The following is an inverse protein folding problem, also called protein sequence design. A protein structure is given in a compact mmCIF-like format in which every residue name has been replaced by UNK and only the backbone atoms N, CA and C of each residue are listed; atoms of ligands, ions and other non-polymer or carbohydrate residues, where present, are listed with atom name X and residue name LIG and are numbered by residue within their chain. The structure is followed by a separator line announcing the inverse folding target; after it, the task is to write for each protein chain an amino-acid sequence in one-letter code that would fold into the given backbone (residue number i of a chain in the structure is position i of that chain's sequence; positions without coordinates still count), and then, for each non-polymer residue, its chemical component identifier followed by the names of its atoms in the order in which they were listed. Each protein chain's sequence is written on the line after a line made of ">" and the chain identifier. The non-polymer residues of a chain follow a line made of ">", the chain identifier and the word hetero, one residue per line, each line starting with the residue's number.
data_IF_830156477517
#
_entry.id   IF_830156477517
#
_cell.length_a   1.000
_cell.length_b   1.000
_cell.length_c   1.000
_cell.angle_alpha   90.00
_cell.angle_beta   90.00
_cell.angle_gamma   90.00
#
_symmetry.space_group_name_H-M   'P 1'
#
loop_
_entity.id
_entity.type
_entity.pdbx_description
1 polymer ?
#
# COMPACT_ATOMS: atom_id res chain seq x y z
N UNK A 1 0.47 -0.68 -2.77
CA UNK A 1 1.60 -0.51 -2.50
C UNK A 1 1.87 0.70 -1.61
N UNK A 2 2.24 0.86 -0.38
CA UNK A 2 2.57 1.72 0.94
C UNK A 2 3.31 2.83 0.39
N UNK A 3 3.89 3.09 -1.10
CA UNK A 3 4.09 4.37 -1.57
C UNK A 3 3.91 4.97 -2.85
N UNK A 4 2.89 4.66 -3.16
CA UNK A 4 1.82 4.87 -4.40
C UNK A 4 1.95 4.75 -5.37
N UNK A 5 3.32 3.25 -5.65
CA UNK A 5 3.28 3.28 -7.71
C UNK A 5 2.46 2.48 -8.05
N UNK A 6 2.02 3.76 -9.38
CA UNK A 6 0.87 3.61 -10.35
C UNK A 6 1.23 2.34 -11.53
N UNK A 7 0.48 1.79 -11.65
CA UNK A 7 0.35 0.67 -12.87
C UNK A 7 1.16 1.06 -14.04
N UNK A 8 1.82 0.38 -14.50
CA UNK A 8 2.08 0.77 -15.90
C UNK A 8 1.84 0.12 -17.21
N UNK A 9 1.17 1.00 -17.88
CA UNK A 9 0.47 0.34 -18.93
C UNK A 9 1.00 0.14 -20.60
N UNK A 10 0.79 -1.21 -20.52
CA UNK A 10 1.51 -1.98 -22.33
C UNK A 10 2.98 -2.52 -21.65
N UNK A 11 3.19 -2.58 -20.32
CA UNK A 11 4.48 -3.65 -20.23
C UNK A 11 4.06 -4.86 -20.08
N UNK A 12 4.09 -5.68 -20.79
CA UNK A 12 3.70 -7.30 -21.11
C UNK A 12 4.55 -8.35 -19.52
N UNK A 13 3.05 -8.54 -19.33
CA UNK A 13 4.21 -10.19 -18.42
C UNK A 13 3.80 -11.42 -19.48
N UNK A 14 5.29 -11.72 -19.52
CA UNK A 14 5.52 -13.22 -20.30
C UNK A 14 4.27 -14.15 -19.79
N UNK A 15 3.78 -14.39 -18.37
CA UNK A 15 2.53 -15.62 -18.13
C UNK A 15 1.49 -15.32 -18.48
N UNK A 16 1.61 -16.45 -19.26
CA UNK A 16 -0.35 -16.84 -20.20
C UNK A 16 -1.67 -16.12 -19.73
N UNK A 17 -1.63 -15.16 -20.68
CA UNK A 17 -2.57 -13.39 -20.93
C UNK A 17 -3.21 -12.94 -19.54
N UNK A 18 -2.60 -13.32 -18.45
CA UNK A 18 -2.80 -12.17 -17.17
C UNK A 18 -1.89 -11.38 -16.83
N UNK A 19 -2.69 -9.37 -17.35
CA UNK A 19 -1.83 -8.78 -16.85
C UNK A 19 -1.42 -8.64 -15.59
N UNK A 20 0.09 -9.08 -15.12
CA UNK A 20 0.38 -8.97 -13.62
C UNK A 20 1.35 -7.74 -13.12
N UNK A 21 1.49 -6.99 -14.14
CA UNK A 21 2.69 -5.95 -14.34
C UNK A 21 2.42 -5.06 -13.04
N UNK A 22 1.34 -4.61 -12.83
CA UNK A 22 0.83 -3.90 -11.51
C UNK A 22 1.25 -4.41 -10.03
N UNK A 23 1.29 -5.96 -9.93
CA UNK A 23 1.85 -6.47 -9.01
C UNK A 23 3.17 -7.12 -9.18
N UNK A 24 4.10 -6.88 -10.10
CA UNK A 24 5.10 -7.63 -10.37
C UNK A 24 6.35 -6.42 -10.68
N UNK A 25 5.95 -5.03 -10.49
CA UNK A 25 6.93 -4.04 -11.07
C UNK A 25 7.85 -4.09 -9.71
N UNK A 26 9.42 -3.79 -10.16
CA UNK A 26 10.80 -3.26 -9.47
C UNK A 26 10.11 -2.87 -8.09
N UNK A 27 10.14 -2.82 -6.82
CA UNK A 27 9.99 -1.90 -6.02
C UNK A 27 11.23 -0.68 -6.26
N UNK A 28 10.48 0.43 -6.23
CA UNK A 28 11.26 2.07 -6.24
C UNK A 28 11.45 2.23 -4.83
N UNK A 29 13.27 1.57 -4.53
CA UNK A 29 13.50 2.15 -3.39
C UNK A 29 14.65 3.54 -3.42
N UNK A 30 14.52 4.14 -4.27
CA UNK A 30 15.85 5.69 -4.50
C UNK A 30 15.70 6.14 -6.16
N UNK A 31 16.21 7.00 -6.49
CA UNK A 31 16.58 7.83 -7.64
C UNK A 31 17.50 6.72 -8.21
N UNK A 32 18.94 5.77 -7.84
CA UNK A 32 19.53 5.49 -8.54
C UNK A 32 19.40 4.60 -9.51
N UNK A 33 20.01 4.02 -10.46
CA UNK A 33 19.72 2.95 -11.69
C UNK A 33 19.28 1.79 -11.19
N UNK A 34 18.18 1.95 -11.87
CA UNK A 34 16.47 0.46 -11.92
C UNK A 34 15.95 1.23 -10.49
N UNK A 35 16.18 2.35 -9.91
CA UNK A 35 15.39 2.88 -8.69
C UNK A 35 16.23 2.08 -7.28
N UNK A 36 17.15 1.73 -7.32
CA UNK A 36 18.10 0.59 -6.50
C UNK A 36 17.48 -0.51 -6.72
N UNK A 37 16.84 -1.08 -6.96
CA UNK A 37 16.28 -2.50 -6.89
C UNK A 37 17.39 -3.34 -7.60
N UNK A 38 18.29 -3.27 -8.75
CA UNK A 38 18.97 -4.23 -8.91
C UNK A 38 20.20 -3.52 -9.84
N UNK A 39 21.39 -4.51 -9.83
CA UNK A 39 22.47 -3.98 -10.51
C UNK A 39 22.63 -4.32 -11.52
N UNK A 40 21.55 -4.67 -12.34
CA UNK A 40 21.44 -5.63 -13.77
C UNK A 40 21.57 -4.27 -14.40
N UNK A 41 22.15 -4.25 -16.30
CA UNK A 41 21.88 -3.49 -17.23
C UNK A 41 19.82 -3.45 -17.20
N UNK A 42 19.18 -1.97 -17.15
CA UNK A 42 18.55 -1.48 -17.22
C UNK A 42 17.01 -2.25 -18.52
N UNK A 43 17.79 -2.82 -19.24
CA UNK A 43 17.18 -3.97 -20.63
C UNK A 43 17.05 -5.08 -20.22
N UNK A 44 17.45 -5.46 -19.12
CA UNK A 44 17.96 -7.23 -18.42
C UNK A 44 16.43 -7.28 -17.58
N UNK A 45 15.70 -5.91 -16.75
CA UNK A 45 14.87 -6.01 -16.05
C UNK A 45 13.97 -6.88 -16.80
N UNK A 46 13.16 -7.86 -16.05
CA UNK A 46 11.61 -8.34 -16.49
C UNK A 46 10.64 -7.45 -17.00
N UNK A 47 10.65 -6.52 -15.75
CA UNK A 47 9.61 -5.51 -15.59
C UNK A 47 10.29 -3.74 -15.68
N UNK A 48 10.12 -2.83 -17.02
CA UNK A 48 11.30 -1.90 -16.76
C UNK A 48 10.66 -0.79 -15.12
N UNK A 49 11.80 0.21 -14.44
CA UNK A 49 10.63 1.16 -13.96
C UNK A 49 10.39 2.05 -14.45
N UNK A 50 9.33 2.52 -13.44
CA UNK A 50 8.95 3.80 -14.22
C UNK A 50 9.29 4.65 -14.74
N UNK A 51 9.47 5.34 -15.96
CA UNK A 51 10.41 6.63 -16.54
C UNK A 51 9.93 7.53 -16.15
N UNK A 52 8.85 7.62 -15.21
CA UNK A 52 8.74 9.29 -14.46
C UNK A 52 9.81 9.57 -14.04
N UNK A 53 10.53 11.07 -14.21
CA UNK A 53 11.35 11.45 -12.88
C UNK A 53 10.93 11.66 -11.40
N UNK A 54 9.03 11.76 -11.50
CA UNK A 54 8.69 12.42 -10.70
C UNK A 54 7.93 11.23 -9.42
N UNK A 55 8.23 9.74 -10.25
CA UNK A 55 7.56 8.84 -9.59
C UNK A 55 8.42 8.03 -8.18
N UNK A 56 6.73 7.72 -7.13
CA UNK A 56 7.57 7.28 -5.75
C UNK A 56 8.36 6.19 -5.60
N UNK A 57 9.23 6.53 -4.27
CA UNK A 57 10.07 5.65 -4.02
C UNK A 57 10.74 5.64 -2.98
N UNK A 58 10.63 4.99 -2.15
CA UNK A 58 10.73 4.55 -0.62
C UNK A 58 11.36 5.55 -0.14
N UNK A 59 12.48 6.13 -0.09
CA UNK A 59 13.41 6.80 0.21
C UNK A 59 12.54 8.38 0.17
N UNK A 60 12.01 8.98 -0.80
CA UNK A 60 10.65 10.22 -0.43
C UNK A 60 9.32 9.68 0.13
N UNK A 61 8.80 8.88 0.16
CA UNK A 61 7.48 8.49 1.09
C UNK A 61 8.65 8.50 2.63
N UNK A 62 9.54 7.81 2.73
CA UNK A 62 10.02 7.93 4.20
C UNK A 62 10.58 9.06 4.81
N UNK A 63 10.58 10.25 3.85
CA UNK A 63 11.02 11.68 3.92
C UNK A 63 9.84 12.82 4.53
N UNK A 64 8.48 12.28 3.67
CA UNK A 64 7.56 12.96 3.49
C UNK A 64 6.43 12.37 4.91
N UNK A 65 6.08 12.93 5.82
CA UNK A 65 5.22 13.00 6.80
C UNK A 65 4.10 11.96 6.33
N UNK A 66 3.46 13.04 4.91
CA UNK A 66 2.02 12.76 4.40
C UNK A 66 2.16 11.53 3.44
N UNK A 67 2.74 11.44 3.37
CA UNK A 67 3.05 9.85 2.64
C UNK A 67 2.30 9.14 2.48
N UNK A 68 1.71 7.76 1.79
CA UNK A 68 1.12 6.71 2.17
C UNK A 68 1.59 5.96 3.12
N UNK A 69 2.69 5.86 2.91
CA UNK A 69 4.26 5.13 3.88
C UNK A 69 4.11 5.28 5.28
N UNK A 70 3.86 6.57 5.51
CA UNK A 70 3.77 7.11 6.83
C UNK A 70 2.48 6.94 7.42
N UNK A 71 0.89 7.44 6.85
CA UNK A 71 -0.07 7.03 7.40
C UNK A 71 -0.13 5.39 7.47
N UNK A 72 0.50 4.33 6.73
CA UNK A 72 0.08 2.85 6.67
C UNK A 72 0.83 2.26 8.05
N UNK A 73 1.86 3.23 8.23
CA UNK A 73 2.58 3.20 9.43
C UNK A 73 1.97 3.96 10.58
N UNK A 74 1.31 4.50 10.69
CA UNK A 74 0.50 5.61 11.53
C UNK A 74 -0.31 4.18 12.15
N UNK A 75 -1.34 3.51 10.85
CA UNK A 75 -2.34 2.89 11.32
C UNK A 75 -2.11 1.24 11.96
N UNK A 76 -0.63 1.08 11.29
CA UNK A 76 -0.19 -0.08 12.02
C UNK A 76 0.21 -0.30 13.44
N UNK A 77 0.98 1.24 14.21
CA UNK A 77 1.21 1.67 15.18
C UNK A 77 -0.25 1.37 16.07
N UNK A 78 -1.68 2.53 15.61
CA UNK A 78 -2.85 2.33 16.43
C UNK A 78 -3.06 0.85 16.34
N UNK A 79 -3.07 0.31 15.48
CA UNK A 79 -3.43 -1.56 15.71
C UNK A 79 -2.94 -2.01 16.51
N UNK A 80 -1.46 -1.86 16.90
CA UNK A 80 -0.86 -2.66 18.01
C UNK A 80 -1.07 -1.98 19.34
N UNK A 81 -1.24 -0.78 19.29
CA UNK A 81 -1.58 0.22 20.78
C UNK A 81 -3.17 -0.01 21.29
N UNK A 82 -3.81 -0.69 20.08
CA UNK A 82 -5.43 -1.57 20.95
C UNK A 82 -6.06 -2.18 20.87
N UNK A 83 -6.03 -3.15 22.11
CA UNK A 83 -6.28 -4.53 21.87
C UNK A 83 -7.47 -4.82 20.92
N UNK A 84 -8.45 -3.90 20.74
CA UNK A 84 -10.13 -4.12 20.10
C UNK A 84 -9.82 -4.41 19.21
N UNK A 85 -8.36 -3.33 18.07
CA UNK A 85 -7.91 -3.71 16.67
C UNK A 85 -7.58 -4.86 16.56
N UNK A 86 -7.21 -5.55 17.53
CA UNK A 86 -6.34 -6.96 17.31
C UNK A 86 -7.49 -7.97 16.31
N UNK A 87 -6.73 -9.59 15.94
CA UNK A 87 -7.50 -10.29 15.66
C UNK A 87 -8.87 -10.92 16.23
N UNK A 88 -8.52 -10.76 17.50
CA UNK A 88 -9.77 -11.50 18.80
C UNK A 88 -10.70 -10.11 18.95
N UNK A 89 -10.64 -9.04 18.54
CA UNK A 89 -11.44 -7.91 18.68
C UNK A 89 -12.81 -8.15 18.26
N UNK A 90 -13.78 -8.01 18.24
CA UNK A 90 -14.92 -8.08 17.94
C UNK A 90 -15.61 -7.08 17.05
N UNK A 91 -16.27 -7.16 16.24
CA UNK A 91 -16.79 -5.93 15.63
C UNK A 91 -18.95 -6.01 15.22
N UNK A 92 -19.50 -4.66 14.96
CA UNK A 92 -20.29 -4.67 15.41
C UNK A 92 -20.56 -3.24 14.19
N UNK A 93 -21.41 -3.29 13.67
CA UNK A 93 -22.11 -2.31 12.41
C UNK A 93 -22.68 -1.62 12.95
N UNK A 94 -22.65 -0.53 12.93
CA UNK A 94 -23.62 0.66 13.42
C UNK A 94 -24.13 1.24 11.92
N UNK A 95 -23.54 1.27 11.04
CA UNK A 95 -24.10 2.32 10.18
C UNK A 95 -23.64 1.09 8.69
N UNK A 96 -24.48 0.11 7.89
CA UNK A 96 -24.06 -0.44 6.75
C UNK A 96 -25.07 -0.40 5.11
N UNK A 97 -25.98 0.43 5.19
CA UNK A 97 -26.91 0.47 4.40
C UNK A 97 -26.37 -0.04 2.75
N UNK A 98 -26.96 -0.85 2.16
CA UNK A 98 -26.52 -1.14 0.78
C UNK A 98 -26.24 0.25 0.21
N UNK A 99 -25.43 0.27 -0.98
CA UNK A 99 -25.09 1.64 -2.00
C UNK A 99 -25.34 3.24 -1.11
N UNK A 100 -24.77 2.81 0.06
CA UNK A 100 -25.08 4.21 0.55
C UNK A 100 -23.61 4.60 2.04
N UNK A 101 -23.47 5.67 1.96
CA UNK A 101 -22.35 6.13 2.48
C UNK A 101 -22.50 6.74 3.82
N UNK A 102 -21.90 6.82 4.86
CA UNK A 102 -20.70 5.68 5.61
C UNK A 102 -20.89 4.73 5.81
N UNK A 103 -20.02 3.91 6.02
CA UNK A 103 -19.91 2.68 6.61
C UNK A 103 -19.47 3.06 7.78
N UNK A 104 -20.03 2.52 8.86
CA UNK A 104 -19.60 2.84 10.31
C UNK A 104 -19.98 1.54 11.16
N UNK A 105 -18.71 1.32 11.88
CA UNK A 105 -18.47 0.06 12.53
C UNK A 105 -17.71 0.24 13.85
N UNK A 106 -17.90 0.02 14.84
CA UNK A 106 -16.62 -0.86 15.88
C UNK A 106 -16.20 -1.54 16.14
N UNK A 107 -15.15 -1.33 16.20
CA UNK A 107 -14.30 -2.45 17.44
C UNK A 107 -14.00 -2.49 18.91
N UNK A 108 -14.18 -3.57 19.27
CA UNK A 108 -14.35 -3.70 20.55
C UNK A 108 -13.90 -4.30 21.07
N UNK A 109 -13.78 -4.69 22.69
CA UNK A 109 -13.14 -5.86 23.51
C UNK A 109 -13.81 -5.96 24.86
N UNK A 110 -13.18 -6.64 25.56
CA UNK A 110 -13.91 -6.24 27.36
C UNK A 110 -13.76 -5.27 28.08
N UNK A 111 -12.61 -4.51 27.57
CA UNK A 111 -11.60 -2.94 27.96
C UNK A 111 -12.35 -2.23 27.09
N UNK A 112 -12.08 -1.84 25.71
CA UNK A 112 -12.12 -1.01 24.81
C UNK A 112 -12.94 -1.02 23.82
N UNK A 113 -13.32 -0.18 23.41
CA UNK A 113 -13.78 0.10 22.15
C UNK A 113 -13.68 1.48 21.07
N UNK A 114 -13.78 1.08 19.92
CA UNK A 114 -13.23 2.41 18.64
C UNK A 114 -13.93 1.80 17.57
N UNK A 115 -14.83 3.26 17.62
CA UNK A 115 -15.44 3.58 16.45
C UNK A 115 -14.70 4.01 14.62
N UNK A 116 -14.87 3.57 13.48
CA UNK A 116 -14.36 3.91 12.59
C UNK A 116 -15.50 4.06 11.77
N UNK A 117 -14.92 4.99 10.71
CA UNK A 117 -15.89 5.77 9.47
C UNK A 117 -15.43 6.09 8.27
#
# INVERSE_FOLDING_TARGET
>A
DEIGMRHLEGAKSVEGGFERTASRSPMQWNSSVNAGFSAADPEDLYIPIDSDVNRPTVEKAVNDPDSIYNEVRKLIKLRQAHSALKSNGKIEFLYAEKNAYPLVYRRYDDNKSITLQ
#
